data_IF_660130757521
#
_entry.id   IF_660130757521
#
_cell.length_a   1.000
_cell.length_b   1.000
_cell.length_c   1.000
_cell.angle_alpha   90.00
_cell.angle_beta   90.00
_cell.angle_gamma   90.00
#
_symmetry.space_group_name_H-M   'P 1'
#
loop_
_entity.id
_entity.type
_entity.pdbx_description
1 polymer ?
#
# COMPACT_ATOMS: atom_id res chain seq x y z
N UNK A 1 -15.59 3.63 3.42
CA UNK A 1 -14.42 3.21 2.71
C UNK A 1 -14.64 4.30 1.72
N UNK A 2 -13.97 4.64 0.91
CA UNK A 2 -13.68 5.61 -0.06
C UNK A 2 -13.70 5.52 -1.67
N UNK A 3 -14.40 5.21 -2.09
CA UNK A 3 -14.31 4.29 -3.75
C UNK A 3 -14.04 5.74 -4.72
N UNK A 4 -14.34 6.95 -4.17
CA UNK A 4 -14.04 8.01 -4.96
C UNK A 4 -12.66 8.28 -5.84
N UNK A 5 -11.62 7.50 -4.85
CA UNK A 5 -10.18 7.29 -4.87
C UNK A 5 -9.83 7.02 -6.28
N UNK A 6 -11.08 5.87 -6.80
CA UNK A 6 -10.19 5.01 -7.60
C UNK A 6 -10.64 6.11 -8.58
N UNK A 7 -10.07 5.95 -10.35
CA UNK A 7 -9.97 6.55 -11.28
C UNK A 7 -11.10 5.71 -12.18
N UNK A 8 -11.77 5.59 -12.99
CA UNK A 8 -12.14 5.11 -13.84
C UNK A 8 -12.02 3.87 -14.49
N UNK A 9 -10.71 3.88 -15.13
CA UNK A 9 -10.18 2.66 -15.71
C UNK A 9 -9.93 1.56 -14.18
N UNK A 10 -9.68 1.96 -13.04
CA UNK A 10 -9.57 1.07 -11.57
C UNK A 10 -10.78 0.53 -11.58
N UNK A 11 -12.20 1.54 -11.72
CA UNK A 11 -13.28 0.93 -11.48
C UNK A 11 -13.76 -0.03 -12.03
N UNK A 12 -13.67 0.38 -13.38
CA UNK A 12 -13.48 -1.13 -15.34
C UNK A 12 -12.84 -2.22 -14.83
N UNK A 13 -11.99 -2.26 -13.94
CA UNK A 13 -10.86 -3.28 -13.44
C UNK A 13 -11.46 -4.12 -12.02
N UNK A 14 -12.64 -3.73 -11.57
CA UNK A 14 -13.03 -4.22 -10.38
C UNK A 14 -13.66 -5.68 -10.79
N UNK A 15 -13.84 -5.99 -11.62
CA UNK A 15 -14.79 -7.39 -11.96
C UNK A 15 -13.64 -8.07 -12.17
N UNK A 16 -12.59 -8.02 -12.95
CA UNK A 16 -11.24 -8.91 -13.02
C UNK A 16 -10.34 -8.99 -11.50
N UNK A 17 -10.78 -8.06 -10.77
CA UNK A 17 -9.95 -8.12 -9.82
C UNK A 17 -10.22 -9.06 -8.58
N UNK A 18 -12.24 -8.93 -8.61
CA UNK A 18 -12.78 -10.16 -8.24
C UNK A 18 -12.27 -11.40 -8.61
N UNK A 19 -11.65 -12.06 -9.66
CA UNK A 19 -11.41 -12.67 -10.03
C UNK A 19 -10.28 -13.18 -8.91
N UNK A 20 -9.31 -12.52 -8.32
CA UNK A 20 -8.59 -12.68 -7.60
C UNK A 20 -8.72 -13.24 -5.81
N UNK A 21 -9.81 -12.61 -5.78
CA UNK A 21 -10.21 -12.52 -4.35
C UNK A 21 -9.98 -13.59 -3.28
N UNK A 22 -10.14 -14.80 -3.58
CA UNK A 22 -9.49 -16.33 -3.39
C UNK A 22 -8.20 -16.22 -2.57
N UNK A 23 -7.46 -15.80 -3.37
CA UNK A 23 -6.02 -15.97 -3.46
C UNK A 23 -5.40 -14.74 -2.80
N UNK A 24 -5.80 -13.89 -3.14
CA UNK A 24 -4.53 -12.35 -3.06
C UNK A 24 -5.60 -11.72 -2.68
N UNK A 25 -5.26 -10.30 -1.40
CA UNK A 25 -5.90 -9.39 -0.79
C UNK A 25 -5.05 -8.02 -1.24
N UNK A 26 -5.86 -7.06 -0.98
CA UNK A 26 -5.22 -5.80 -1.22
C UNK A 26 -4.32 -5.20 -0.77
N UNK A 27 -3.47 -4.54 -1.21
CA UNK A 27 -2.58 -3.68 0.02
C UNK A 27 -1.99 -2.18 -0.72
N UNK A 28 -1.25 -1.79 -0.40
CA UNK A 28 -0.26 -1.03 -0.68
C UNK A 28 -1.27 0.72 -0.51
N UNK A 29 -0.88 1.90 -1.50
CA UNK A 29 -1.55 3.34 -1.12
C UNK A 29 -2.98 3.05 -1.48
N UNK A 30 -3.02 1.85 -2.42
CA UNK A 30 -4.68 1.77 -2.82
C UNK A 30 -5.57 1.70 -1.79
N UNK A 31 -5.05 0.80 -0.89
CA UNK A 31 -5.53 -0.04 0.37
C UNK A 31 -5.79 1.00 1.22
N UNK A 32 -4.56 1.74 1.28
CA UNK A 32 -4.59 3.07 2.74
C UNK A 32 -5.73 4.11 2.08
N UNK A 33 -5.68 4.92 0.87
CA UNK A 33 -6.58 5.59 0.37
C UNK A 33 -7.74 4.82 0.45
N UNK A 34 -8.34 3.85 0.16
CA UNK A 34 -9.66 3.33 0.21
C UNK A 34 -9.47 3.95 1.72
N UNK A 35 -9.66 3.51 2.98
CA UNK A 35 -9.66 3.46 4.14
C UNK A 35 -9.81 5.03 4.21
N UNK A 36 -8.89 5.58 4.21
CA UNK A 36 -8.98 7.67 4.49
C UNK A 36 -9.10 8.57 3.64
N UNK A 37 -9.70 8.23 2.51
CA UNK A 37 -9.90 9.61 1.43
C UNK A 37 -9.02 10.40 0.98
N UNK A 38 -7.64 10.37 1.35
CA UNK A 38 -6.53 11.51 1.07
C UNK A 38 -6.04 11.80 0.24
N UNK A 39 -5.65 11.00 -0.81
CA UNK A 39 -5.76 10.99 -1.96
C UNK A 39 -6.27 10.10 -2.85
N UNK A 40 -5.81 10.61 -4.35
CA UNK A 40 -5.81 9.09 -5.24
C UNK A 40 -4.56 8.03 -4.95
N UNK A 41 -4.59 7.34 -5.42
CA UNK A 41 -4.16 5.80 -5.50
C UNK A 41 -4.45 4.85 -6.82
N UNK A 42 -3.17 5.26 -7.85
CA UNK A 42 -3.60 4.53 -9.29
C UNK A 42 -3.13 3.34 -9.73
N UNK A 43 -2.30 2.78 -8.69
CA UNK A 43 -1.88 1.37 -8.59
C UNK A 43 -2.83 0.47 -7.97
N UNK A 44 -2.68 -0.89 -8.13
CA UNK A 44 -3.07 -2.15 -7.88
C UNK A 44 -2.01 -3.47 -6.82
N UNK A 45 -1.73 -3.30 -5.88
CA UNK A 45 -1.17 -4.40 -5.17
C UNK A 45 -2.11 -5.08 -4.46
N UNK A 46 -1.40 -6.44 -5.21
CA UNK A 46 -2.56 -8.22 -5.04
C UNK A 46 -1.12 -8.73 -4.16
N UNK A 47 -1.55 -8.65 -2.92
CA UNK A 47 -0.46 -9.72 -2.14
C UNK A 47 -1.19 -11.20 -1.82
N UNK A 48 -0.44 -12.55 -2.02
CA UNK A 48 -0.83 -13.30 -1.57
C UNK A 48 0.73 -14.07 -0.47
N UNK A 49 0.19 -15.10 0.39
CA UNK A 49 1.18 -15.50 1.20
C UNK A 49 2.21 -16.70 0.47
N UNK A 50 1.17 -17.78 -0.64
CA UNK A 50 1.48 -18.73 -1.33
C UNK A 50 2.21 -18.22 -2.44
N UNK A 51 3.04 -19.01 -3.11
CA UNK A 51 3.92 -19.27 -3.79
C UNK A 51 3.22 -18.36 -5.41
N UNK A 52 3.45 -17.58 -6.27
CA UNK A 52 3.09 -16.75 -7.27
C UNK A 52 2.79 -17.81 -8.59
N UNK A 53 1.45 -17.90 -9.01
CA UNK A 53 1.71 -19.09 -10.28
C UNK A 53 0.63 -18.10 -11.20
N UNK A 54 1.82 -17.48 -11.81
CA UNK A 54 1.86 -16.77 -12.83
C UNK A 54 1.12 -17.22 -14.15
N UNK A 55 1.26 -18.02 -14.49
CA UNK A 55 0.27 -18.62 -15.18
C UNK A 55 -1.35 -18.64 -14.83
N UNK A 56 -1.55 -18.87 -13.55
CA UNK A 56 -2.88 -18.67 -13.46
C UNK A 56 -3.43 -17.40 -13.56
N UNK A 57 -2.78 -16.00 -13.26
CA UNK A 57 -2.95 -14.78 -13.48
C UNK A 57 -2.97 -14.38 -14.87
N UNK A 58 -2.08 -14.80 -15.64
CA UNK A 58 -1.88 -14.49 -17.19
C UNK A 58 -3.12 -15.00 -17.26
N UNK A 59 -3.51 -16.39 -17.38
CA UNK A 59 -5.16 -16.69 -18.19
C UNK A 59 -6.23 -15.86 -17.42
N UNK A 60 -6.18 -15.28 -16.37
CA UNK A 60 -7.24 -14.53 -16.15
C UNK A 60 -7.02 -13.33 -16.15
N UNK A 61 -6.34 -12.88 -16.77
CA UNK A 61 -5.79 -11.41 -17.42
C UNK A 61 -6.39 -11.34 -18.60
N UNK A 62 -5.79 -12.73 -19.55
CA UNK A 62 -6.31 -12.85 -21.22
C UNK A 62 -7.49 -12.80 -21.37
N UNK A 63 -8.40 -13.48 -20.10
CA UNK A 63 -9.77 -14.13 -20.25
C UNK A 63 -10.71 -12.59 -19.93
N UNK A 64 -9.87 -11.81 -19.41
CA UNK A 64 -10.64 -10.52 -19.01
C UNK A 64 -11.00 -9.59 -20.43
N UNK A 65 -10.63 -9.82 -21.25
CA UNK A 65 -10.32 -9.20 -23.08
C UNK A 65 -9.16 -7.71 -22.92
N UNK A 66 -9.83 -7.33 -21.46
CA UNK A 66 -8.46 -5.72 -20.99
C UNK A 66 -7.13 -5.84 -22.02
N UNK A 67 -6.62 -4.65 -22.76
CA UNK A 67 -5.57 -4.65 -23.32
C UNK A 67 -4.50 -4.58 -21.98
N UNK A 68 -3.03 -5.75 -22.02
CA UNK A 68 -2.10 -5.41 -21.07
C UNK A 68 -0.80 -5.33 -21.67
N UNK A 69 0.13 -5.05 -20.72
CA UNK A 69 1.81 -5.10 -21.05
C UNK A 69 2.01 -5.70 -19.58
N UNK A 70 3.26 -6.31 -20.06
CA UNK A 70 4.29 -6.53 -19.40
C UNK A 70 5.23 -5.57 -18.80
N UNK A 71 4.96 -5.51 -17.64
CA UNK A 71 5.81 -4.67 -16.57
C UNK A 71 7.65 -5.42 -16.25
N UNK A 72 6.93 -6.14 -15.26
CA UNK A 72 8.80 -6.81 -14.61
C UNK A 72 8.31 -8.27 -13.85
N UNK A 73 8.88 -9.11 -14.03
CA UNK A 73 8.63 -10.33 -13.33
C UNK A 73 9.81 -10.84 -12.19
N UNK A 74 9.81 -11.59 -11.17
CA UNK A 74 11.14 -12.63 -10.58
C UNK A 74 10.10 -13.72 -10.00
N UNK A 75 10.74 -14.34 -9.32
CA UNK A 75 10.32 -15.53 -8.41
C UNK A 75 8.92 -14.85 -7.81
N UNK A 76 8.83 -13.89 -6.95
CA UNK A 76 7.69 -13.09 -5.85
C UNK A 76 7.13 -12.55 -6.57
N UNK A 77 6.95 -12.07 -7.66
CA UNK A 77 6.33 -10.27 -8.24
C UNK A 77 6.10 -10.59 -10.11
N UNK A 78 5.38 -10.77 -10.01
CA UNK A 78 4.42 -10.24 -11.75
C UNK A 78 4.17 -8.77 -11.39
N UNK A 79 4.25 -7.91 -12.28
CA UNK A 79 3.91 -6.38 -12.72
C UNK A 79 3.05 -6.73 -13.95
N UNK A 80 2.19 -5.74 -13.80
CA UNK A 80 1.17 -6.01 -15.10
C UNK A 80 0.81 -4.46 -15.19
N UNK A 81 0.98 -3.49 -16.71
CA UNK A 81 -0.16 -2.56 -16.86
C UNK A 81 -1.34 -3.12 -17.37
N UNK A 82 -2.17 -3.11 -16.90
CA UNK A 82 -3.74 -3.43 -17.10
C UNK A 82 -4.80 -2.50 -17.34
N UNK A 83 -5.24 -2.11 -19.09
CA UNK A 83 -6.06 -1.04 -18.95
C UNK A 83 -5.48 0.40 -18.69
N UNK A 84 -4.09 0.44 -18.52
CA UNK A 84 -3.10 1.54 -18.34
C UNK A 84 -3.33 1.89 -16.55
N UNK A 85 -3.76 0.96 -16.09
CA UNK A 85 -3.52 0.73 -14.38
C UNK A 85 -2.13 -0.09 -14.19
N UNK A 86 -1.38 -0.09 -13.30
CA UNK A 86 -0.40 -0.89 -13.15
C UNK A 86 -0.86 -1.88 -12.24
N UNK A 87 -0.62 -3.15 -11.92
CA UNK A 87 -1.24 -4.35 -11.27
C UNK A 87 0.44 -5.29 -10.89
N UNK A 88 0.22 -5.10 -9.72
CA UNK A 88 1.92 -6.08 -8.50
C UNK A 88 0.78 -7.16 -7.99
N UNK A 89 1.65 -8.03 -8.71
CA UNK A 89 1.21 -9.82 -7.66
C UNK A 89 2.49 -9.54 -6.99
N UNK A 90 2.29 -10.37 -5.65
CA UNK A 90 3.49 -10.62 -4.80
C UNK A 90 2.82 -11.58 -4.30
N UNK A 91 4.05 -12.68 -3.88
CA UNK A 91 4.07 -13.44 -2.82
C UNK A 91 4.59 -13.15 -1.88
N UNK A 92 4.17 -12.32 -0.70
CA UNK A 92 4.90 -11.80 0.58
C UNK A 92 4.71 -13.28 1.78
N UNK A 93 5.72 -13.24 2.21
CA UNK A 93 6.11 -14.34 3.09
C UNK A 93 5.78 -13.98 4.56
N UNK A 94 4.78 -13.15 4.80
CA UNK A 94 4.17 -13.09 6.03
C UNK A 94 2.74 -13.09 5.88
N UNK A 95 1.79 -13.83 7.40
CA UNK A 95 0.42 -14.09 7.38
C UNK A 95 -0.14 -12.48 7.42
N UNK A 96 -0.49 -11.83 6.69
CA UNK A 96 -1.41 -10.64 6.65
C UNK A 96 -3.13 -11.03 7.13
N UNK A 97 -3.64 -10.62 8.20
CA UNK A 97 -4.96 -10.56 8.45
C UNK A 97 -5.66 -9.68 7.71
N UNK A 98 -6.80 -9.80 6.39
CA UNK A 98 -7.33 -9.11 6.00
C UNK A 98 -8.82 -9.40 6.24
N UNK A 99 -9.63 -8.37 7.17
CA UNK A 99 -10.79 -8.56 7.56
C UNK A 99 -11.71 -7.55 7.14
N UNK A 100 -11.09 -6.75 5.98
CA UNK A 100 -12.01 -5.21 5.08
C UNK A 100 -12.19 -6.09 3.98
N UNK A 101 -13.11 -5.37 3.38
CA UNK A 101 -13.29 -5.62 1.93
C UNK A 101 -13.88 -4.57 1.56
N UNK A 102 -13.50 -4.71 -0.40
CA UNK A 102 -14.88 -3.94 -1.21
C UNK A 102 -15.42 -4.75 -1.40
N UNK A 103 -16.85 -5.02 -0.72
CA UNK A 103 -17.81 -5.52 -1.15
C UNK A 103 -17.94 -6.60 -2.17
N UNK A 104 -18.03 -7.67 -2.03
CA UNK A 104 -17.65 -8.65 -3.28
C UNK A 104 -16.58 -8.61 -4.27
N UNK A 105 -15.55 -7.44 -4.17
CA UNK A 105 -14.65 -7.56 -5.45
C UNK A 105 -13.51 -7.96 -3.99
N UNK A 106 -13.00 -7.59 -2.97
CA UNK A 106 -11.50 -8.40 -2.62
C UNK A 106 -11.07 -8.12 -1.25
N UNK A 107 -10.94 -8.74 -0.14
CA UNK A 107 -10.41 -8.18 0.97
C UNK A 107 -8.81 -7.52 1.20
N UNK A 108 -9.07 -7.04 1.93
CA UNK A 108 -7.54 -6.19 2.34
C UNK A 108 -7.60 -6.04 3.96
N UNK A 109 -6.30 -5.51 4.62
CA UNK A 109 -5.74 -5.49 5.86
C UNK A 109 -7.02 -4.06 6.51
N UNK A 110 -7.00 -4.20 7.82
CA UNK A 110 -7.51 -2.72 8.14
C UNK A 110 -6.21 -1.60 8.29
N UNK A 111 -6.41 -0.52 8.28
CA UNK A 111 -5.80 0.69 8.49
C UNK A 111 -4.54 0.21 9.70
N UNK A 112 -4.35 0.02 10.82
CA UNK A 112 -3.73 -0.22 11.31
C UNK A 112 -2.53 -1.03 10.89
N UNK A 113 -2.92 -2.29 10.38
CA UNK A 113 -2.14 -3.31 9.46
C UNK A 113 -1.28 -2.98 8.35
N UNK A 114 -2.10 -2.35 7.55
CA UNK A 114 -1.58 -1.69 6.64
C UNK A 114 -0.48 -0.42 7.21
N UNK A 115 -0.56 0.67 7.91
CA UNK A 115 0.80 1.47 8.64
C UNK A 115 1.59 0.54 8.96
N UNK A 116 1.64 -1.00 9.89
CA UNK A 116 2.52 -1.75 10.22
C UNK A 116 3.34 -2.19 8.75
N UNK A 117 2.53 -2.78 7.83
CA UNK A 117 2.98 -2.72 6.48
C UNK A 117 4.25 -1.77 5.60
N UNK A 118 3.16 -0.53 6.01
CA UNK A 118 3.92 0.32 5.64
C UNK A 118 5.50 0.64 6.12
N UNK A 119 5.61 0.54 7.82
CA UNK A 119 6.53 0.94 8.66
C UNK A 119 7.87 0.19 8.49
N UNK A 120 7.07 -1.35 7.65
CA UNK A 120 8.13 -2.85 7.36
C UNK A 120 9.07 -2.46 6.12
N UNK A 121 7.65 -1.45 5.21
CA UNK A 121 8.67 -1.33 3.96
C UNK A 121 9.11 0.07 3.93
N UNK A 122 9.18 0.67 4.80
CA UNK A 122 10.19 2.36 5.19
C UNK A 122 11.27 2.40 5.34
N UNK A 123 12.79 2.57 4.30
CA UNK A 123 13.99 2.12 4.40
C UNK A 123 14.11 1.36 3.75
N UNK A 124 13.58 0.15 3.41
CA UNK A 124 13.56 -0.56 2.12
C UNK A 124 13.41 -0.14 0.51
N UNK A 125 12.77 1.34 0.71
CA UNK A 125 12.09 1.96 -0.86
C UNK A 125 12.67 3.06 -0.32
N UNK A 126 12.78 4.25 -0.58
CA UNK A 126 12.76 5.58 -0.67
C UNK A 126 11.66 6.43 -1.78
N UNK A 127 10.47 5.96 -1.33
CA UNK A 127 8.99 7.03 -1.90
C UNK A 127 8.48 7.69 -0.94
N UNK A 128 8.20 9.00 -1.47
CA UNK A 128 7.77 10.06 -0.47
C UNK A 128 6.23 9.58 -0.58
N UNK A 129 5.51 8.79 -1.28
CA UNK A 129 3.98 8.88 -1.06
C UNK A 129 3.69 7.65 0.55
N UNK A 130 4.71 6.74 0.96
CA UNK A 130 4.88 6.22 1.95
C UNK A 130 5.25 7.00 3.02
N UNK A 131 5.59 7.56 3.27
CA UNK A 131 5.61 8.88 4.17
C UNK A 131 4.79 9.87 4.45
N UNK A 132 3.68 9.89 2.99
CA UNK A 132 2.54 11.07 3.28
C UNK A 132 1.95 9.65 3.69
N UNK A 133 1.66 8.64 3.66
CA UNK A 133 0.66 7.64 4.02
C UNK A 133 0.57 7.76 5.20
N UNK A 134 1.86 7.60 5.99
CA UNK A 134 2.09 7.49 7.47
C UNK A 134 2.04 8.61 7.88
N UNK A 135 2.22 10.13 7.39
CA UNK A 135 1.84 11.55 8.03
C UNK A 135 0.13 11.19 8.65
N UNK A 136 -0.78 10.90 7.68
CA UNK A 136 -2.20 11.05 7.57
C UNK A 136 -2.49 9.69 8.80
N UNK A 137 -1.84 8.85 8.69
CA UNK A 137 -2.52 7.68 9.50
C UNK A 137 -1.80 8.24 10.94
N UNK A 138 -0.79 8.59 11.36
CA UNK A 138 -0.01 8.70 12.77
C UNK A 138 -0.81 10.21 13.07
N UNK A 139 -1.11 11.17 12.10
CA UNK A 139 -1.61 12.40 12.36
C UNK A 139 -3.51 11.87 12.79
N UNK A 140 -3.86 11.32 12.48
CA UNK A 140 -5.27 11.30 12.37
C UNK A 140 -6.46 9.95 12.85
N UNK A 141 -5.38 8.92 12.93
CA UNK A 141 -5.99 7.47 12.96
C UNK A 141 -5.26 6.18 13.67
N UNK A 142 -4.11 6.92 14.08
CA UNK A 142 -3.23 5.44 14.98
C UNK A 142 -1.60 6.00 15.90
N UNK A 143 -1.52 5.94 16.43
CA UNK A 143 -0.20 6.44 17.44
C UNK A 143 0.99 5.38 16.87
N UNK A 144 2.14 6.45 16.82
CA UNK A 144 3.65 5.62 16.32
C UNK A 144 3.87 4.16 17.41
N UNK A 145 3.53 3.76 18.57
CA UNK A 145 3.13 2.57 19.41
C UNK A 145 2.48 2.04 18.77
N UNK A 146 1.25 2.07 18.79
CA UNK A 146 -0.02 0.85 18.11
C UNK A 146 0.74 0.53 17.00
N UNK A 147 1.40 1.36 15.52
CA UNK A 147 1.99 1.02 14.87
C UNK A 147 3.33 -0.12 14.55
N UNK A 148 4.02 0.41 15.63
CA UNK A 148 5.47 -0.10 16.38
C UNK A 148 4.73 -1.69 16.60
N UNK A 149 4.25 -1.47 17.86
CA UNK A 149 3.56 -2.74 18.21
C UNK A 149 2.97 -4.05 17.47
N UNK A 150 2.07 -3.23 16.33
CA UNK A 150 1.45 -4.30 15.29
C UNK A 150 2.81 -4.46 14.39
N UNK A 151 3.59 -4.11 13.92
CA UNK A 151 4.65 -4.29 13.16
C UNK A 151 5.80 -5.37 13.76
N UNK A 152 5.57 -5.29 14.79
CA UNK A 152 6.33 -6.41 15.57
C UNK A 152 5.30 -7.37 15.94
N UNK A 153 4.63 -7.34 16.51
CA UNK A 153 3.12 -8.52 15.80
C UNK A 153 3.42 -9.43 14.93
N UNK A 154 3.28 -8.47 13.46
CA UNK A 154 3.51 -9.31 11.98
C UNK A 154 4.69 -9.87 11.90
N UNK A 155 5.79 -8.99 12.35
CA UNK A 155 6.99 -9.18 11.49
C UNK A 155 8.61 -9.49 12.65
N UNK A 156 7.90 -9.62 13.79
CA UNK A 156 8.65 -10.21 14.58
C UNK A 156 10.34 -9.50 14.93
N UNK A 157 11.03 -10.00 14.39
CA UNK A 157 12.92 -9.97 14.57
C UNK A 157 13.41 -9.54 13.59
N UNK A 158 12.14 -9.36 12.36
CA UNK A 158 12.46 -8.26 11.34
C UNK A 158 12.12 -7.28 11.62
N UNK A 159 11.00 -6.47 12.12
CA UNK A 159 10.88 -5.40 12.15
C UNK A 159 12.05 -4.31 13.46
N UNK A 160 12.42 -3.54 13.26
CA UNK A 160 12.99 -2.94 14.04
C UNK A 160 12.13 -1.51 14.74
N UNK A 161 11.96 -1.14 15.67
CA UNK A 161 11.20 -0.13 16.57
C UNK A 161 12.30 1.35 15.99
N UNK A 162 13.52 1.17 16.66
CA UNK A 162 14.03 2.16 16.41
C UNK A 162 14.59 2.48 15.16
N UNK A 163 14.36 1.97 14.27
CA UNK A 163 15.07 1.88 12.51
C UNK A 163 13.68 2.35 11.97
N UNK A 164 12.81 2.07 12.62
CA UNK A 164 11.16 2.55 11.80
C UNK A 164 11.43 3.94 12.31
N UNK A 165 11.49 4.66 13.78
CA UNK A 165 11.62 6.07 14.06
C UNK A 165 12.72 6.62 13.23
N UNK A 166 13.80 6.16 12.78
CA UNK A 166 15.04 6.66 12.48
C UNK A 166 14.94 6.56 11.07
N UNK A 167 14.13 6.29 10.57
CA UNK A 167 13.49 6.32 9.01
C UNK A 167 12.10 7.66 8.66
N UNK A 168 11.53 8.03 9.94
CA UNK A 168 10.29 8.77 10.04
C UNK A 168 11.07 9.76 9.97
N UNK A 169 12.32 9.88 10.30
CA UNK A 169 12.83 11.56 10.38
C UNK A 169 13.80 11.65 9.10
N UNK A 170 14.48 10.71 8.66
CA UNK A 170 15.05 10.41 7.63
C UNK A 170 14.61 10.54 5.65
N UNK A 171 15.29 11.86 4.96
CA UNK A 171 14.81 11.78 3.97
C UNK A 171 15.46 12.16 2.78
N UNK A 172 16.95 11.86 3.17
CA UNK A 172 17.79 12.34 2.09
C UNK A 172 17.80 10.91 0.95
N UNK A 173 17.50 11.34 -0.57
CA UNK A 173 17.39 10.13 -1.10
C UNK A 173 16.17 9.82 -1.55
N UNK A 174 14.92 10.16 -1.15
CA UNK A 174 14.07 10.26 -1.21
C UNK A 174 13.55 10.67 -2.72
N UNK A 175 12.68 10.31 -3.70
CA UNK A 175 12.29 10.48 -4.77
C UNK A 175 11.27 10.89 -4.77
N UNK A 176 10.95 12.64 -4.60
CA UNK A 176 9.93 13.24 -4.72
C UNK A 176 9.02 13.08 -6.37
N UNK A 177 9.41 12.97 -7.43
CA UNK A 177 9.34 12.73 -8.89
C UNK A 177 7.47 11.83 -8.90
N UNK A 178 7.17 11.28 -7.86
CA UNK A 178 5.54 10.98 -8.05
C UNK A 178 4.62 11.67 -7.80
N UNK A 179 3.91 12.39 -8.73
CA UNK A 179 2.91 13.23 -8.54
C UNK A 179 1.85 13.34 -7.58
N UNK A 180 1.01 13.59 -6.62
CA UNK A 180 0.01 12.89 -5.69
C UNK A 180 -0.86 14.17 -5.81
N UNK A 181 -1.98 13.53 -6.17
CA UNK A 181 -3.11 13.90 -6.40
C UNK A 181 -4.12 14.08 -4.48
N UNK A 182 -3.94 15.49 -3.77
CA UNK A 182 -4.80 15.04 -2.67
C UNK A 182 -6.17 15.24 -3.14
N UNK A 183 -7.20 14.73 -2.47
CA UNK A 183 -8.71 14.99 -2.21
C UNK A 183 -9.15 15.10 -1.26
N UNK A 184 -7.93 16.30 -0.03
CA UNK A 184 -8.52 16.73 0.81
C UNK A 184 -8.65 18.17 0.48
N UNK A 185 -9.40 19.10 1.31
CA UNK A 185 -9.02 20.74 1.61
C UNK A 185 -7.72 20.76 2.18
N UNK A 186 -6.65 21.60 1.74
CA UNK A 186 -5.39 22.81 1.90
C UNK A 186 -4.45 21.06 2.80
N UNK A 187 -4.14 20.47 1.64
CA UNK A 187 -3.43 19.46 1.68
C UNK A 187 -2.12 19.99 2.49
N UNK A 188 -1.33 19.31 3.18
CA UNK A 188 -0.11 19.70 3.66
C UNK A 188 1.41 20.01 2.75
N UNK A 189 2.07 21.03 2.91
CA UNK A 189 3.51 20.98 2.18
C UNK A 189 4.17 19.59 2.44
N UNK A 190 5.07 19.79 1.74
CA UNK A 190 5.98 18.77 1.78
C UNK A 190 7.13 18.93 3.22
N UNK A 191 7.38 20.10 3.66
CA UNK A 191 7.75 20.13 4.87
C UNK A 191 7.03 20.83 6.20
N UNK A 192 6.02 20.41 6.94
CA UNK A 192 4.82 20.39 7.02
C UNK A 192 5.01 18.84 7.54
N UNK A 193 4.94 17.44 6.37
CA UNK A 193 4.71 16.64 6.77
C UNK A 193 6.20 16.04 7.10
N UNK A 194 7.02 16.60 7.12
CA UNK A 194 8.58 15.72 7.67
C UNK A 194 8.79 17.17 8.62
N UNK A 195 8.35 18.33 8.87
CA UNK A 195 8.19 18.46 11.06
C UNK A 195 7.78 17.20 11.36
N UNK A 196 6.35 17.30 11.32
CA UNK A 196 5.74 16.51 11.75
C UNK A 196 5.98 14.73 11.85
N UNK A 197 6.69 14.01 10.58
CA UNK A 197 7.08 13.16 11.30
C UNK A 197 8.55 12.85 12.18
N UNK A 198 9.30 13.97 11.83
CA UNK A 198 10.56 14.34 12.83
C UNK A 198 10.05 14.29 14.32
N UNK A 199 9.05 15.21 14.40
CA UNK A 199 8.76 15.48 16.09
C UNK A 199 8.01 14.14 16.32
N UNK A 200 7.14 13.57 15.38
CA UNK A 200 6.93 11.84 16.05
C UNK A 200 7.65 10.98 16.46
N UNK A 201 8.95 11.04 15.56
CA UNK A 201 9.77 10.15 15.82
C UNK A 201 10.91 10.37 17.09
N UNK A 202 11.13 11.51 17.78
CA UNK A 202 11.49 11.98 18.65
C UNK A 202 10.24 11.36 19.96
N UNK A 203 9.07 10.96 19.73
CA UNK A 203 8.14 11.21 20.94
C UNK A 203 8.55 9.79 21.70
N UNK A 204 8.21 9.49 22.84
CA UNK A 204 8.51 8.54 23.71
C UNK A 204 7.40 7.77 22.89
N UNK A 205 7.31 6.11 23.09
CA UNK A 205 6.54 4.93 22.84
C UNK A 205 5.76 4.29 24.16
#
# INVERSE_FOLDING_TARGET
>A
MHLEILSKEQIELLPLISQFKREFYLVGGTAIALHIGHRESIDFDLFKLADLRKNDVYKKVIASKFGYKFGYENYEQLNLIINHVKFTFFSFPHKIPSIEEIKGVIKMPDLLTLAAMKAFALGRRAKWKDYLDLYFILKDHHSLKEIAAKATELFGKMFSEKLFKMQLSFFKGINYDEEVTFLIPNPPTNQEVQDFLINISLSDL
#
